data_IF_562998563397
#
_entry.id   IF_562998563397
#
_cell.length_a   1.000
_cell.length_b   1.000
_cell.length_c   1.000
_cell.angle_alpha   90.00
_cell.angle_beta   90.00
_cell.angle_gamma   90.00
#
_symmetry.space_group_name_H-M   'P 1'
#
loop_
_entity.id
_entity.type
_entity.pdbx_description
1 polymer ?
#
# COMPACT_ATOMS: atom_id res chain seq x y z
N UNK A 1 -36.03 -14.96 -22.59
CA UNK A 1 -36.24 -15.10 -20.86
C UNK A 1 -34.62 -15.23 -20.98
N UNK A 2 -34.08 -14.21 -20.72
CA UNK A 2 -32.73 -13.99 -20.81
C UNK A 2 -32.71 -15.00 -19.42
N UNK A 3 -31.59 -15.79 -19.19
CA UNK A 3 -30.84 -16.15 -17.64
C UNK A 3 -29.84 -15.42 -16.89
N UNK A 4 -30.71 -14.70 -16.21
CA UNK A 4 -29.61 -13.98 -14.95
C UNK A 4 -28.43 -14.48 -14.93
N UNK A 5 -27.88 -14.03 -15.14
CA UNK A 5 -25.95 -14.21 -15.23
C UNK A 5 -25.55 -14.25 -13.22
N UNK A 6 -25.56 -15.54 -12.91
CA UNK A 6 -25.43 -15.24 -11.39
C UNK A 6 -23.80 -14.64 -11.42
N UNK A 7 -23.82 -13.44 -10.34
CA UNK A 7 -22.81 -12.67 -10.02
C UNK A 7 -22.08 -13.51 -9.36
N UNK A 8 -20.38 -13.62 -10.33
CA UNK A 8 -19.01 -14.29 -9.72
C UNK A 8 -18.91 -13.18 -8.71
N UNK A 9 -18.30 -13.71 -7.00
CA UNK A 9 -17.92 -13.33 -5.92
C UNK A 9 -16.33 -14.01 -5.81
N UNK A 10 -15.06 -13.31 -5.05
CA UNK A 10 -14.27 -13.90 -4.31
C UNK A 10 -14.54 -14.44 -3.22
N UNK A 11 -14.27 -16.02 -2.65
CA UNK A 11 -14.64 -16.28 -1.74
C UNK A 11 -14.25 -15.20 -0.08
N UNK A 12 -14.82 -14.96 0.74
CA UNK A 12 -14.83 -15.29 2.08
C UNK A 12 -14.11 -16.01 3.14
N UNK A 13 -12.88 -16.04 2.85
CA UNK A 13 -11.97 -16.92 3.64
C UNK A 13 -11.52 -17.37 4.94
N UNK A 14 -12.08 -16.41 5.76
CA UNK A 14 -11.89 -15.85 7.36
C UNK A 14 -11.89 -16.76 8.14
N UNK A 15 -12.31 -18.25 7.68
CA UNK A 15 -12.50 -19.46 8.88
C UNK A 15 -10.50 -20.09 8.72
N UNK A 16 -10.13 -19.81 7.13
CA UNK A 16 -8.99 -20.39 7.09
C UNK A 16 -7.51 -19.36 7.62
N UNK A 17 -7.89 -18.09 7.30
CA UNK A 17 -7.08 -17.17 7.79
C UNK A 17 -7.13 -17.03 9.21
N UNK A 18 -8.11 -16.91 9.95
CA UNK A 18 -8.09 -17.03 11.18
C UNK A 18 -7.10 -18.44 12.41
N UNK A 19 -7.90 -19.37 11.24
CA UNK A 19 -6.49 -20.74 12.06
C UNK A 19 -5.41 -20.25 11.72
N UNK A 20 -4.67 -19.87 10.39
CA UNK A 20 -3.47 -19.53 10.29
C UNK A 20 -2.66 -18.53 11.31
N UNK A 21 -3.34 -17.28 11.26
CA UNK A 21 -3.14 -16.06 12.14
C UNK A 21 -2.89 -16.52 13.28
N UNK A 22 -3.78 -17.31 14.41
CA UNK A 22 -3.84 -17.82 15.58
C UNK A 22 -2.77 -19.13 15.42
N UNK A 23 -2.22 -20.06 14.35
CA UNK A 23 -0.77 -20.56 14.75
C UNK A 23 0.26 -19.97 14.86
N UNK A 24 0.34 -18.90 13.91
CA UNK A 24 1.35 -17.99 13.85
C UNK A 24 1.90 -17.21 14.94
N UNK A 25 0.95 -16.76 15.81
CA UNK A 25 0.87 -16.42 17.34
C UNK A 25 0.77 -17.42 17.92
N UNK A 26 0.43 -18.46 18.01
CA UNK A 26 0.74 -19.47 19.26
C UNK A 26 2.42 -19.73 18.96
N UNK A 27 2.82 -20.21 17.61
CA UNK A 27 4.48 -20.10 17.63
C UNK A 27 5.29 -19.13 17.48
N UNK A 28 5.03 -18.02 17.53
CA UNK A 28 5.84 -16.76 18.05
C UNK A 28 5.15 -16.38 19.62
N UNK A 29 4.54 -16.20 20.23
CA UNK A 29 3.64 -15.65 21.20
C UNK A 29 3.61 -13.98 20.88
N UNK A 30 3.49 -13.69 20.04
CA UNK A 30 3.61 -12.60 19.73
C UNK A 30 1.89 -12.00 18.77
N UNK A 31 1.10 -10.69 18.76
CA UNK A 31 0.17 -10.85 18.08
C UNK A 31 0.54 -10.49 17.00
N UNK A 32 -0.39 -10.79 15.99
CA UNK A 32 0.01 -11.03 14.40
C UNK A 32 -1.45 -9.76 13.96
N UNK A 33 -0.73 -8.73 12.98
CA UNK A 33 -1.82 -7.35 12.66
C UNK A 33 -1.20 -8.00 11.35
N UNK A 34 -2.61 -8.69 10.06
CA UNK A 34 -2.13 -8.52 8.67
C UNK A 34 -2.47 -7.57 8.15
N UNK A 35 -1.82 -6.70 7.30
CA UNK A 35 -2.44 -5.88 5.90
C UNK A 35 -1.76 -6.10 4.59
N UNK A 36 -2.78 -6.50 4.23
CA UNK A 36 -2.77 -7.27 2.22
C UNK A 36 -3.63 -6.07 1.69
N UNK A 37 -3.24 -5.63 0.36
CA UNK A 37 -3.89 -5.24 -0.67
C UNK A 37 -4.00 -6.17 -1.56
N UNK A 38 -4.47 -6.22 -2.90
CA UNK A 38 -4.87 -6.94 -3.78
C UNK A 38 -4.40 -5.80 -4.99
N UNK A 39 -3.78 -6.39 -6.10
CA UNK A 39 -3.29 -5.43 -7.56
C UNK A 39 -3.73 -3.86 -7.66
N UNK A 40 -5.22 -3.75 -7.55
CA UNK A 40 -6.05 -2.99 -7.64
C UNK A 40 -6.17 -2.33 -6.32
N UNK A 41 -5.66 -2.55 -5.37
CA UNK A 41 -5.73 -2.00 -3.60
C UNK A 41 -5.04 -1.33 -3.41
N UNK A 42 -5.16 -0.61 -2.44
CA UNK A 42 -3.94 0.40 -2.19
C UNK A 42 -4.28 0.96 -0.76
N UNK A 43 -3.06 1.60 -0.29
CA UNK A 43 -3.07 2.09 0.91
C UNK A 43 -3.60 3.70 1.29
N UNK A 44 -5.20 3.97 1.88
CA UNK A 44 -6.40 5.03 2.16
C UNK A 44 -5.76 5.60 3.69
N UNK A 45 -6.88 6.42 3.21
CA UNK A 45 -7.31 6.96 4.92
C UNK A 45 -8.21 6.21 4.92
N UNK A 46 -9.21 5.56 4.96
CA UNK A 46 -9.99 4.57 5.23
C UNK A 46 -9.54 3.74 6.46
N UNK A 47 -8.41 2.71 5.79
CA UNK A 47 -7.70 2.05 6.27
C UNK A 47 -7.18 2.38 7.78
N UNK A 48 -6.82 3.55 8.34
CA UNK A 48 -6.82 3.81 9.59
C UNK A 48 -7.93 3.75 10.26
N UNK A 49 -8.88 3.99 10.35
CA UNK A 49 -10.42 3.38 11.25
C UNK A 49 -10.56 1.76 11.52
N UNK A 50 -10.13 1.06 9.90
CA UNK A 50 -9.82 -0.37 10.05
C UNK A 50 -8.76 -0.86 11.25
N UNK A 51 -7.80 -0.37 10.69
CA UNK A 51 -6.91 -0.34 11.98
C UNK A 51 -7.22 0.07 13.49
N UNK A 52 -7.96 1.21 13.41
CA UNK A 52 -8.24 1.44 14.88
C UNK A 52 -9.44 0.50 15.02
N UNK A 53 -10.37 -0.26 14.82
CA UNK A 53 -11.58 -0.69 15.37
C UNK A 53 -10.65 -2.45 15.58
N UNK A 54 -9.85 -3.05 14.78
CA UNK A 54 -9.11 -3.93 15.09
C UNK A 54 -8.56 -3.88 16.45
N UNK A 55 -7.70 -2.83 16.81
CA UNK A 55 -6.82 -2.70 18.64
C UNK A 55 -7.22 -1.94 18.95
N UNK A 56 -8.79 -1.02 18.57
CA UNK A 56 -8.80 -0.34 19.74
C UNK A 56 -9.29 -1.02 21.41
N UNK A 57 -9.29 -2.14 21.30
CA UNK A 57 -9.90 -3.23 22.42
C UNK A 57 -8.20 -4.05 23.15
N UNK A 58 -7.45 -3.84 22.37
CA UNK A 58 -6.79 -4.32 22.87
C UNK A 58 -5.66 -3.35 24.20
N UNK A 59 -5.34 -3.99 24.84
CA UNK A 59 -4.20 -3.12 25.66
C UNK A 59 -2.83 -3.26 25.26
N UNK A 60 -2.04 -2.11 25.65
CA UNK A 60 -0.67 -1.93 25.23
C UNK A 60 -0.06 -3.07 25.14
N UNK A 61 0.26 -4.04 24.28
CA UNK A 61 1.31 -4.60 23.72
C UNK A 61 2.59 -4.58 23.78
N UNK A 62 3.29 -5.68 24.56
CA UNK A 62 4.49 -4.99 24.65
C UNK A 62 5.82 -5.74 22.92
N UNK A 63 4.92 -6.39 22.09
CA UNK A 63 5.32 -6.17 20.70
C UNK A 63 3.75 -6.55 19.64
N UNK A 64 3.87 -6.14 18.90
CA UNK A 64 3.03 -6.42 17.41
C UNK A 64 3.84 -7.02 16.28
N UNK A 65 3.66 -7.87 15.89
CA UNK A 65 3.88 -8.59 14.40
C UNK A 65 2.98 -7.67 13.26
N UNK A 66 3.33 -6.91 12.53
CA UNK A 66 2.99 -6.63 10.91
C UNK A 66 2.97 -7.02 9.97
N UNK A 67 2.56 -7.77 9.43
CA UNK A 67 2.71 -8.62 8.22
C UNK A 67 2.17 -7.80 7.28
N UNK A 68 2.85 -7.30 6.02
CA UNK A 68 2.40 -6.37 5.20
C UNK A 68 2.98 -7.15 3.79
N UNK A 69 1.37 -6.74 3.01
CA UNK A 69 1.81 -7.11 1.19
C UNK A 69 1.11 -6.02 0.69
N UNK A 70 1.72 -5.29 -0.31
CA UNK A 70 1.25 -3.74 -1.03
C UNK A 70 2.02 -3.39 -1.82
N UNK A 71 1.53 -2.90 -2.74
CA UNK A 71 2.25 -1.47 -3.79
C UNK A 71 2.27 -0.06 -3.30
N UNK A 72 1.42 -0.08 -2.35
CA UNK A 72 1.77 1.27 -1.76
C UNK A 72 0.53 2.19 -1.75
N UNK A 73 0.43 3.87 -2.01
CA UNK A 73 -0.92 4.60 -1.42
C UNK A 73 -0.21 5.53 -1.00
N UNK A 74 -1.09 5.98 -0.05
CA UNK A 74 -0.87 7.21 0.66
C UNK A 74 -0.51 6.88 1.79
N UNK A 75 0.87 7.71 1.77
CA UNK A 75 1.72 8.10 2.57
C UNK A 75 1.60 8.63 4.28
N UNK A 76 0.72 9.63 3.58
CA UNK A 76 0.10 10.45 5.30
C UNK A 76 -0.81 8.57 6.38
N UNK A 77 -1.98 8.30 5.23
CA UNK A 77 -1.99 7.39 5.86
C UNK A 77 -1.43 6.03 6.88
N UNK A 78 0.36 5.33 5.76
CA UNK A 78 1.30 4.97 6.84
C UNK A 78 1.33 5.68 7.72
N UNK A 79 1.75 6.78 8.03
CA UNK A 79 2.08 7.35 9.21
C UNK A 79 1.08 7.60 10.13
N UNK A 80 -0.24 7.64 9.99
CA UNK A 80 -1.23 7.71 11.05
C UNK A 80 -1.47 6.12 11.37
N UNK A 81 -1.17 5.03 10.76
CA UNK A 81 -1.39 3.63 10.96
C UNK A 81 -0.30 3.20 12.05
N UNK A 82 0.91 3.55 11.63
CA UNK A 82 2.20 3.81 12.43
C UNK A 82 2.00 4.09 13.95
N UNK A 83 1.38 5.88 13.77
CA UNK A 83 1.24 6.38 14.77
C UNK A 83 0.67 5.18 16.13
N UNK A 84 -0.65 4.73 15.46
CA UNK A 84 -1.61 3.87 16.07
C UNK A 84 -1.22 3.07 16.62
N UNK A 85 -0.57 2.01 15.56
CA UNK A 85 0.14 1.28 16.18
C UNK A 85 1.23 1.68 17.59
N UNK A 86 2.09 2.45 17.44
CA UNK A 86 2.97 2.65 18.52
C UNK A 86 2.36 3.08 19.54
N UNK A 87 1.19 3.95 19.55
CA UNK A 87 -0.02 4.03 21.03
C UNK A 87 -0.02 2.98 21.66
N UNK A 88 -0.30 1.39 20.96
CA UNK A 88 -0.87 0.00 20.82
C UNK A 88 0.76 -0.97 21.37
N UNK A 89 1.52 -0.41 20.97
CA UNK A 89 2.75 -1.06 21.35
C UNK A 89 3.58 -0.34 21.30
N UNK A 90 5.06 -1.17 22.79
CA UNK A 90 6.16 -0.98 22.58
C UNK A 90 7.38 -1.04 21.97
N UNK A 91 7.00 -1.95 21.19
CA UNK A 91 8.07 -2.65 19.55
C UNK A 91 6.88 -3.26 18.70
N UNK A 92 6.96 -2.55 17.57
CA UNK A 92 7.08 -3.10 16.35
C UNK A 92 7.69 -3.75 15.28
N UNK A 93 7.03 -4.96 14.53
CA UNK A 93 8.34 -5.86 14.18
C UNK A 93 7.14 -6.42 12.29
N UNK A 94 8.13 -5.59 12.02
CA UNK A 94 6.76 -5.97 10.41
C UNK A 94 7.67 -6.79 9.48
N UNK A 95 6.45 -7.56 9.08
CA UNK A 95 6.87 -9.09 8.54
C UNK A 95 6.59 -9.02 7.14
N UNK A 96 7.40 -9.10 5.94
CA UNK A 96 7.43 -9.06 4.78
C UNK A 96 7.66 -10.05 3.91
N UNK A 97 6.16 -10.47 3.17
CA UNK A 97 6.16 -12.20 2.51
C UNK A 97 5.33 -10.85 1.05
N UNK A 98 6.79 -10.98 0.14
CA UNK A 98 6.24 -10.33 -1.15
C UNK A 98 6.17 -8.78 -1.40
N UNK A 99 5.44 -7.72 -1.69
CA UNK A 99 5.77 -6.47 -2.15
C UNK A 99 5.57 -6.06 -1.04
N UNK A 100 6.40 -4.60 -0.98
CA UNK A 100 6.13 -3.41 0.32
C UNK A 100 6.63 -2.41 -0.05
N UNK A 101 6.35 -2.01 -1.57
CA UNK A 101 6.54 -0.61 -2.22
C UNK A 101 5.51 0.52 -1.63
N UNK A 102 6.49 1.52 -1.74
CA UNK A 102 6.19 3.01 -2.11
C UNK A 102 5.74 3.37 -0.49
N UNK A 103 4.53 4.21 -0.65
CA UNK A 103 3.43 4.09 1.16
C UNK A 103 3.78 2.73 1.76
N UNK A 104 3.79 2.04 1.52
CA UNK A 104 4.12 0.48 2.36
C UNK A 104 5.20 0.07 3.04
N UNK A 105 6.55 0.36 1.77
CA UNK A 105 8.06 1.21 2.37
C UNK A 105 7.96 1.82 3.54
N UNK A 106 7.62 3.38 3.62
CA UNK A 106 6.78 3.97 4.55
C UNK A 106 6.51 3.67 5.58
N UNK A 107 5.18 2.58 5.79
CA UNK A 107 4.75 1.98 6.79
C UNK A 107 6.25 1.27 7.40
N UNK A 108 6.11 0.30 6.68
CA UNK A 108 7.43 -0.13 7.02
C UNK A 108 8.35 0.06 7.98
N UNK A 109 8.89 1.22 7.82
CA UNK A 109 10.09 1.97 7.93
C UNK A 109 9.69 2.29 9.23
N UNK A 110 8.67 1.99 10.03
CA UNK A 110 7.90 2.47 11.33
C UNK A 110 8.21 1.35 12.44
N UNK A 111 8.74 0.38 11.90
CA UNK A 111 9.33 -0.83 12.86
C UNK A 111 10.31 -0.68 13.39
N UNK A 112 10.61 -1.29 14.99
CA UNK A 112 11.58 -1.45 15.10
C UNK A 112 12.80 -2.63 14.57
N UNK A 113 12.32 -3.29 13.77
CA UNK A 113 12.72 -4.46 13.02
C UNK A 113 11.88 -4.55 11.57
N UNK A 114 12.49 -4.90 10.66
CA UNK A 114 11.81 -5.66 9.41
C UNK A 114 12.44 -7.24 9.03
N UNK A 115 11.09 -7.77 9.44
CA UNK A 115 11.50 -9.40 9.32
C UNK A 115 10.94 -9.35 6.89
N UNK A 116 12.23 -9.93 6.65
CA UNK A 116 11.89 -9.79 5.46
C UNK A 116 12.25 -11.39 4.69
N UNK A 117 11.05 -11.86 4.08
CA UNK A 117 11.16 -13.10 3.50
C UNK A 117 11.88 -13.44 2.25
N UNK A 118 12.11 -14.11 1.48
CA UNK A 118 12.91 -14.82 0.08
C UNK A 118 12.45 -13.77 -1.16
N UNK A 119 10.48 -13.75 -1.21
CA UNK A 119 10.03 -13.00 -2.27
C UNK A 119 10.10 -11.38 -1.54
N UNK A 120 10.49 -10.87 -0.73
CA UNK A 120 10.27 -9.99 -0.33
C UNK A 120 11.19 -8.87 -1.10
N UNK A 121 10.67 -7.36 -1.06
CA UNK A 121 11.17 -6.09 -1.29
C UNK A 121 10.53 -4.97 -0.94
N UNK A 122 11.57 -3.90 -0.37
CA UNK A 122 11.18 -2.74 -0.18
C UNK A 122 11.25 -1.96 -1.66
N UNK A 123 10.67 -0.73 -2.15
CA UNK A 123 10.95 0.09 -3.11
C UNK A 123 10.75 1.26 -2.69
N UNK A 124 11.81 2.10 -3.90
CA UNK A 124 11.88 3.97 -3.47
C UNK A 124 10.35 4.32 -3.27
N UNK A 125 10.42 5.42 -2.56
CA UNK A 125 9.18 6.50 -2.23
C UNK A 125 9.59 7.86 -2.65
N UNK A 126 10.07 7.65 -4.11
CA UNK A 126 10.19 9.24 -4.81
C UNK A 126 8.36 9.11 -4.92
N UNK A 127 8.49 10.72 -5.38
CA UNK A 127 7.10 11.10 -5.78
C UNK A 127 7.40 10.85 -7.18
N UNK A 128 5.68 10.76 -7.65
CA UNK A 128 4.97 11.07 -9.15
C UNK A 128 3.74 12.06 -8.82
N UNK A 129 3.25 12.45 -9.45
CA UNK A 129 1.85 13.45 -9.48
C UNK A 129 1.49 13.59 -10.90
N UNK A 130 -0.06 13.93 -10.14
CA UNK A 130 -1.22 14.31 -11.57
C UNK A 130 -1.53 15.33 -11.17
N UNK A 131 -1.26 16.45 -11.59
CA UNK A 131 -2.00 17.83 -11.38
C UNK A 131 -3.07 18.45 -12.61
N UNK A 132 -3.79 18.91 -12.11
CA UNK A 132 -4.98 19.58 -12.74
C UNK A 132 -4.28 20.75 -14.01
N UNK A 133 -3.25 20.81 -13.80
CA UNK A 133 -2.05 21.31 -15.07
C UNK A 133 -0.88 20.60 -15.38
N UNK A 134 -0.75 19.18 -15.24
CA UNK A 134 -0.41 18.12 -15.86
C UNK A 134 -0.31 18.32 -17.54
N UNK A 135 0.73 17.79 -18.12
CA UNK A 135 0.75 17.21 -19.46
C UNK A 135 -0.41 16.49 -19.86
N UNK A 136 -1.11 16.84 -21.08
CA UNK A 136 -2.11 15.92 -21.29
C UNK A 136 -1.33 14.85 -22.42
N UNK A 137 -1.88 13.55 -22.93
CA UNK A 137 -1.21 12.49 -23.58
C UNK A 137 -2.38 12.61 -24.71
N UNK A 138 -1.80 12.22 -25.90
CA UNK A 138 -2.45 11.48 -26.98
C UNK A 138 -4.13 11.07 -26.62
N UNK A 139 -4.19 10.65 -25.59
CA UNK A 139 -6.07 10.52 -25.21
C UNK A 139 -6.51 11.34 -24.64
N UNK A 140 -6.08 12.40 -24.53
CA UNK A 140 -6.71 13.66 -23.93
C UNK A 140 -6.40 13.13 -22.02
N UNK A 141 -5.67 12.42 -21.81
CA UNK A 141 -5.39 12.06 -20.15
C UNK A 141 -4.29 13.13 -19.63
N UNK A 142 -4.40 13.49 -18.34
CA UNK A 142 -3.82 13.93 -17.75
C UNK A 142 -2.44 12.98 -17.55
N UNK A 143 -0.89 13.15 -17.66
CA UNK A 143 -0.01 12.40 -17.56
C UNK A 143 0.91 12.70 -15.86
N UNK A 144 1.09 11.64 -15.60
CA UNK A 144 2.22 11.89 -13.82
C UNK A 144 3.23 12.51 -14.49
N UNK A 145 3.34 13.41 -13.66
CA UNK A 145 5.32 13.52 -14.12
C UNK A 145 5.92 13.33 -12.37
N UNK A 146 7.14 12.89 -12.78
CA UNK A 146 7.80 12.47 -11.70
C UNK A 146 8.55 13.36 -11.51
N UNK A 147 9.26 13.42 -10.38
CA UNK A 147 10.31 14.10 -9.45
C UNK A 147 11.72 14.00 -10.30
N UNK A 148 11.47 12.54 -10.11
CA UNK A 148 12.96 11.57 -10.37
C UNK A 148 13.32 12.16 -11.76
N UNK A 149 12.20 11.91 -12.88
CA UNK A 149 12.80 12.48 -14.14
C UNK A 149 13.06 13.42 -14.77
N UNK A 150 12.04 14.68 -13.69
CA UNK A 150 12.71 16.01 -13.92
C UNK A 150 13.90 16.07 -13.53
N UNK A 151 14.26 15.79 -12.33
CA UNK A 151 16.14 16.00 -11.95
C UNK A 151 16.77 15.59 -13.17
N UNK A 152 16.90 14.05 -13.53
CA UNK A 152 17.41 13.80 -14.11
C UNK A 152 17.55 14.59 -15.37
N UNK A 153 16.47 15.41 -16.70
CA UNK A 153 16.43 15.86 -17.04
C UNK A 153 17.41 17.06 -16.55
N UNK A 154 17.18 18.19 -15.52
CA UNK A 154 17.89 19.02 -14.43
C UNK A 154 20.10 18.78 -14.89
N UNK A 155 19.75 17.40 -14.29
CA UNK A 155 21.08 17.26 -14.66
C UNK A 155 22.00 16.84 -15.85
N UNK A 156 21.73 16.41 -16.54
CA UNK A 156 21.87 16.45 -18.29
C UNK A 156 21.86 17.58 -19.12
N UNK A 157 20.90 18.82 -18.60
CA UNK A 157 21.12 19.89 -18.79
C UNK A 157 22.60 20.62 -18.65
N UNK A 158 22.59 20.14 -17.11
CA UNK A 158 24.02 20.80 -16.67
C UNK A 158 25.37 19.99 -16.88
N UNK A 159 25.08 18.91 -17.24
CA UNK A 159 26.63 17.65 -17.84
C UNK A 159 26.42 18.23 -19.35
N UNK A 160 25.61 19.07 -19.96
CA UNK A 160 25.83 19.30 -20.78
C UNK A 160 26.38 21.40 -20.99
N UNK A 161 27.33 22.00 -20.13
CA UNK A 161 27.70 22.40 -20.23
C UNK A 161 27.21 24.08 -20.67
N UNK A 162 25.90 23.77 -20.48
CA UNK A 162 25.40 24.94 -21.52
C UNK A 162 24.78 25.76 -19.87
N UNK A 163 25.31 27.21 -20.14
CA UNK A 163 25.16 28.31 -18.96
C UNK A 163 23.58 28.62 -18.91
N UNK A 164 22.85 28.39 -20.22
CA UNK A 164 21.57 28.60 -20.21
C UNK A 164 20.64 28.40 -18.66
N UNK A 165 19.26 29.53 -19.01
CA UNK A 165 17.88 28.72 -17.74
C UNK A 165 17.53 27.52 -18.27
N UNK A 166 17.06 26.39 -18.05
CA UNK A 166 16.30 25.24 -18.90
C UNK A 166 15.36 25.44 -18.76
N UNK A 167 14.83 26.36 -17.72
CA UNK A 167 13.26 26.36 -17.16
C UNK A 167 12.28 27.32 -18.15
N UNK A 168 12.39 28.51 -18.90
CA UNK A 168 11.76 28.92 -19.71
C UNK A 168 11.58 27.57 -20.84
N UNK A 169 12.29 26.63 -21.54
CA UNK A 169 11.96 25.60 -22.27
C UNK A 169 10.96 24.76 -21.56
N UNK A 170 11.50 24.19 -20.18
CA UNK A 170 10.52 22.99 -19.79
C UNK A 170 8.79 23.51 -19.28
N UNK A 171 8.71 25.16 -18.89
CA UNK A 171 7.85 25.71 -18.77
C UNK A 171 6.69 25.59 -19.89
N UNK A 172 6.96 25.32 -21.28
CA UNK A 172 6.37 25.05 -22.60
C UNK A 172 5.93 24.10 -22.37
N UNK A 173 6.38 23.41 -21.39
CA UNK A 173 5.73 21.99 -21.63
C UNK A 173 4.91 20.98 -20.41
N UNK A 174 5.52 22.39 -19.19
CA UNK A 174 5.04 21.35 -17.97
C UNK A 174 4.67 22.92 -17.38
N UNK A 175 3.53 22.95 -16.39
CA UNK A 175 3.49 24.17 -16.02
C UNK A 175 4.05 24.36 -14.55
N UNK A 176 4.40 25.84 -14.49
CA UNK A 176 5.20 25.69 -13.10
C UNK A 176 4.44 25.31 -11.88
N UNK A 177 3.26 25.66 -11.66
CA UNK A 177 2.59 24.93 -10.58
C UNK A 177 2.75 23.60 -10.43
N UNK A 178 2.75 22.78 -11.20
CA UNK A 178 3.31 21.38 -11.33
C UNK A 178 4.84 21.52 -10.84
N UNK A 179 5.72 22.02 -11.01
CA UNK A 179 6.68 21.87 -10.36
C UNK A 179 7.26 22.32 -8.92
N UNK A 180 6.24 23.18 -8.76
CA UNK A 180 5.90 23.66 -7.36
C UNK A 180 5.73 22.74 -6.52
N UNK A 181 4.32 21.61 -7.14
CA UNK A 181 3.82 20.55 -6.32
C UNK A 181 4.38 19.68 -6.64
N UNK A 182 5.29 19.18 -7.30
CA UNK A 182 6.44 18.40 -7.16
C UNK A 182 7.42 18.43 -6.04
N UNK A 183 7.93 19.63 -6.01
CA UNK A 183 9.26 19.84 -5.05
C UNK A 183 8.50 19.46 -3.74
N UNK A 184 6.81 20.48 -3.10
CA UNK A 184 6.20 20.09 -2.06
C UNK A 184 5.76 18.77 -1.36
N UNK A 185 5.64 17.62 -2.72
CA UNK A 185 5.31 16.09 -2.84
C UNK A 185 6.64 15.60 -2.30
N UNK A 186 7.55 15.94 -3.08
CA UNK A 186 9.35 15.28 -2.54
C UNK A 186 9.34 15.47 -0.77
N UNK A 187 9.09 16.70 -1.23
CA UNK A 187 10.12 17.37 0.74
C UNK A 187 8.85 16.33 1.77
N UNK A 188 7.61 16.47 1.28
CA UNK A 188 6.59 15.77 1.94
C UNK A 188 6.64 13.93 2.47
N UNK A 189 7.20 13.64 0.98
CA UNK A 189 7.86 12.36 1.34
C UNK A 189 8.98 11.88 2.26
N UNK A 190 10.20 12.62 1.72
CA UNK A 190 11.55 12.63 3.07
C UNK A 190 11.00 13.27 4.34
N UNK A 191 10.18 13.98 4.74
CA UNK A 191 9.54 14.66 5.95
C UNK A 191 8.97 13.09 6.60
N UNK A 192 7.80 12.73 6.34
CA UNK A 192 7.04 11.16 6.17
C UNK A 192 7.82 10.06 6.82
N UNK A 193 9.11 9.84 6.06
CA UNK A 193 10.13 8.95 6.16
C UNK A 193 10.88 8.87 7.57
N UNK A 194 11.10 10.52 7.93
CA UNK A 194 11.65 10.92 8.59
C UNK A 194 11.38 10.92 9.90
N UNK A 195 10.19 11.36 10.23
CA UNK A 195 9.15 11.34 11.26
C UNK A 195 9.08 9.91 11.55
N UNK A 196 8.41 9.02 10.74
CA UNK A 196 8.13 7.32 10.77
C UNK A 196 9.21 7.16 11.32
N UNK A 197 10.20 7.17 11.16
CA UNK A 197 11.91 6.74 11.38
C UNK A 197 12.29 6.94 12.76
N UNK A 198 11.49 8.08 13.63
CA UNK A 198 12.09 9.02 14.65
C UNK A 198 11.16 8.08 15.43
N UNK A 199 10.28 7.48 15.45
CA UNK A 199 9.14 6.39 16.75
C UNK A 199 10.78 5.57 17.42
N UNK A 200 11.67 5.37 16.68
CA UNK A 200 12.76 3.98 17.20
C UNK A 200 13.79 4.30 17.05
N UNK A 201 14.07 5.20 16.09
CA UNK A 201 15.37 5.69 15.74
C UNK A 201 16.02 6.86 16.53
N UNK A 202 16.79 6.94 17.11
CA UNK A 202 17.42 7.95 18.40
C UNK A 202 18.31 9.05 17.32
N UNK A 203 19.28 8.22 16.64
CA UNK A 203 20.30 9.05 15.70
C UNK A 203 19.44 9.95 14.19
N UNK A 204 19.35 11.08 14.23
CA UNK A 204 18.63 11.83 13.13
C UNK A 204 19.41 12.07 12.24
N UNK A 205 20.27 12.04 12.02
CA UNK A 205 21.70 12.42 10.76
C UNK A 205 21.23 10.73 9.94
N UNK A 206 21.15 9.80 10.27
CA UNK A 206 20.75 8.76 9.99
C UNK A 206 19.43 8.53 9.56
N UNK A 207 18.45 8.53 10.33
CA UNK A 207 16.89 8.82 10.12
C UNK A 207 16.88 9.79 8.29
N UNK A 208 17.37 11.08 8.28
CA UNK A 208 17.58 11.76 7.29
C UNK A 208 18.54 11.29 6.28
N UNK A 209 19.32 10.75 6.43
CA UNK A 209 20.19 9.99 5.38
C UNK A 209 19.12 9.07 4.82
N UNK A 210 18.62 7.91 5.89
CA UNK A 210 17.55 6.55 4.52
C UNK A 210 16.70 7.59 4.23
N UNK A 211 16.08 8.88 4.75
CA UNK A 211 14.89 9.21 4.44
C UNK A 211 15.39 9.83 2.55
N UNK A 212 16.52 10.66 2.66
CA UNK A 212 16.69 10.45 1.16
C UNK A 212 16.89 10.13 0.28
N UNK A 213 17.55 8.68 1.13
CA UNK A 213 18.32 7.36 -0.11
C UNK A 213 17.01 6.88 -0.59
N UNK A 214 15.99 6.65 0.35
CA UNK A 214 15.05 5.99 -0.26
C UNK A 214 13.92 6.99 -1.37
N UNK A 215 14.24 8.25 -1.02
CA UNK A 215 13.67 9.32 -2.15
C UNK A 215 14.51 9.48 -3.62
N UNK A 216 15.59 9.67 -3.48
CA UNK A 216 16.48 9.57 -4.90
C UNK A 216 17.86 9.27 -5.14
N UNK A 217 17.59 8.13 -4.57
CA UNK A 217 19.40 7.31 -5.11
C UNK A 217 18.96 6.26 -6.14
N UNK A 218 17.51 6.16 -6.36
CA UNK A 218 17.16 4.92 -6.99
C UNK A 218 17.09 5.37 -8.47
N UNK A 219 17.59 3.99 -8.98
CA UNK A 219 16.93 4.87 -10.81
C UNK A 219 15.27 4.49 -11.49
N UNK A 220 14.60 3.89 -10.39
CA UNK A 220 13.03 3.46 -10.42
C UNK A 220 12.77 3.58 -9.28
N UNK A 221 11.02 3.58 -9.66
CA UNK A 221 10.45 3.75 -8.55
C UNK A 221 10.46 2.34 -8.07
N UNK A 222 10.17 1.66 -8.90
CA UNK A 222 9.65 0.10 -8.51
C UNK A 222 10.85 -0.63 -8.44
N UNK A 223 12.55 -0.18 -8.24
CA UNK A 223 13.38 -0.99 -7.87
C UNK A 223 13.33 -1.32 -6.64
N UNK A 224 13.62 -2.86 -6.80
CA UNK A 224 13.46 -3.87 -5.58
C UNK A 224 14.80 -3.56 -4.43
N UNK A 225 14.26 -2.97 -4.08
CA UNK A 225 15.36 -2.84 -2.86
C UNK A 225 15.12 -4.44 -1.46
N UNK A 226 16.12 -5.33 -1.60
CA UNK A 226 16.31 -6.59 -1.05
C UNK A 226 17.05 -6.25 -0.09
N UNK A 227 16.80 -7.65 0.79
CA UNK A 227 17.65 -7.82 2.18
C UNK A 227 18.96 -7.14 2.58
N UNK A 228 19.98 -7.69 1.52
CA UNK A 228 21.16 -6.79 1.82
C UNK A 228 21.28 -5.77 1.44
N UNK A 229 20.34 -5.03 0.99
CA UNK A 229 20.44 -3.57 0.09
C UNK A 229 19.67 -2.74 1.25
N UNK A 230 18.67 -3.26 2.10
CA UNK A 230 17.86 -2.81 3.11
C UNK A 230 18.79 -2.04 4.39
N UNK A 231 19.67 -3.49 4.47
CA UNK A 231 20.90 -3.57 5.03
C UNK A 231 21.83 -2.87 5.37
N UNK A 232 22.10 -2.21 4.08
CA UNK A 232 23.30 -1.07 3.57
C UNK A 232 22.99 0.01 3.75
N UNK A 233 21.56 0.44 3.32
CA UNK A 233 21.00 1.62 3.87
C UNK A 233 20.98 2.06 5.04
N UNK A 234 21.32 1.26 6.15
CA UNK A 234 21.20 1.23 7.40
C UNK A 234 19.92 1.29 8.51
N UNK A 235 18.66 -0.01 7.31
CA UNK A 235 18.00 -0.35 8.00
C UNK A 235 18.02 -1.25 9.06
N UNK A 236 16.80 -1.71 10.35
CA UNK A 236 17.32 -2.82 10.93
C UNK A 236 16.73 -4.44 10.37
N UNK A 237 17.26 -4.75 9.29
CA UNK A 237 16.59 -5.81 8.74
C UNK A 237 17.21 -7.26 9.18
N UNK A 238 16.21 -8.25 9.08
CA UNK A 238 16.62 -9.85 9.49
C UNK A 238 16.10 -10.61 8.24
N UNK A 239 16.17 -11.99 7.94
CA UNK A 239 15.15 -12.67 7.45
C UNK A 239 14.34 -13.48 8.02
N UNK A 240 12.91 -13.16 7.41
CA UNK A 240 11.98 -14.48 8.09
C UNK A 240 12.72 -16.38 8.25
N UNK A 241 12.91 -16.25 9.43
CA UNK A 241 12.65 -18.15 9.48
C UNK A 241 11.57 -18.62 8.91
N UNK A 242 12.57 -19.78 8.42
CA UNK A 242 11.45 -20.73 7.29
C UNK A 242 10.12 -21.39 8.24
N UNK A 243 10.66 -21.76 9.14
CA UNK A 243 8.65 -21.89 9.36
C UNK A 243 7.57 -20.72 9.19
N UNK A 244 8.05 -19.50 9.95
CA UNK A 244 7.25 -18.39 9.88
C UNK A 244 7.13 -18.22 8.56
N UNK A 245 8.11 -18.02 7.65
CA UNK A 245 8.12 -17.48 6.47
C UNK A 245 6.75 -18.82 5.59
N UNK A 246 6.79 -19.73 6.03
CA UNK A 246 5.63 -21.36 5.15
C UNK A 246 4.44 -20.86 5.95
N UNK A 247 4.45 -20.18 6.55
CA UNK A 247 2.88 -19.66 7.46
C UNK A 247 2.24 -18.66 6.73
N UNK A 248 3.39 -17.60 6.53
CA UNK A 248 2.94 -16.10 5.67
C UNK A 248 2.58 -16.13 4.57
N UNK A 249 3.39 -17.62 3.91
CA UNK A 249 3.10 -18.01 2.23
C UNK A 249 1.84 -18.43 2.36
N UNK A 250 1.54 -19.34 3.18
CA UNK A 250 0.09 -20.11 2.43
C UNK A 250 -0.59 -18.53 3.20
N UNK A 251 -0.29 -17.62 4.10
CA UNK A 251 -1.65 -16.83 4.50
C UNK A 251 -1.90 -15.59 3.20
N UNK A 252 -1.25 -15.75 2.65
CA UNK A 252 -0.81 -15.11 1.55
C UNK A 252 -1.21 -15.18 0.02
N UNK A 253 -0.94 -16.50 0.06
CA UNK A 253 -2.18 -17.47 -0.77
C UNK A 253 -3.52 -17.11 -0.71
N UNK A 254 -3.85 -17.30 0.65
CA UNK A 254 -5.40 -17.16 1.09
C UNK A 254 -6.06 -15.64 0.42
N UNK A 255 -5.30 -14.86 0.82
CA UNK A 255 -5.56 -13.14 0.98
C UNK A 255 -5.66 -13.12 -0.55
N UNK A 256 -4.16 -13.77 -1.33
CA UNK A 256 -5.18 -13.35 -2.75
C UNK A 256 -5.79 -14.35 -3.72
N UNK A 257 -6.44 -15.34 -2.94
CA UNK A 257 -7.90 -15.78 -3.50
C UNK A 257 -8.88 -15.16 -3.33
N UNK A 258 -8.97 -14.56 -2.16
CA UNK A 258 -9.53 -13.60 -2.07
C UNK A 258 -10.10 -12.07 -2.55
N UNK A 259 -8.89 -12.01 -3.17
CA UNK A 259 -8.33 -10.72 -3.80
C UNK A 259 -8.55 -10.93 -5.68
N UNK A 260 -9.02 -12.20 -6.19
CA UNK A 260 -9.13 -12.22 -6.78
C UNK A 260 -10.20 -11.36 -7.69
N UNK A 261 -9.83 -10.77 -8.98
CA UNK A 261 -11.15 -9.84 -9.65
C UNK A 261 -12.19 -11.27 -9.98
N UNK A 262 -13.36 -11.05 -9.59
CA UNK A 262 -14.51 -11.39 -10.20
C UNK A 262 -15.15 -10.78 -11.13
N UNK A 263 -14.72 -10.92 -12.15
CA UNK A 263 -15.80 -10.42 -13.82
C UNK A 263 -16.99 -10.84 -14.07
N UNK A 264 -18.39 -10.51 -14.01
CA UNK A 264 -19.14 -11.09 -14.81
C UNK A 264 -19.85 -10.12 -16.08
N UNK A 265 -19.26 -10.77 -17.13
CA UNK A 265 -20.38 -10.69 -18.39
C UNK A 265 -21.32 -10.44 -18.67
N UNK A 266 -22.10 -9.15 -18.96
CA UNK A 266 -23.61 -9.71 -19.13
C UNK A 266 -23.63 -9.57 -20.15
N UNK A 267 -23.18 -8.72 -21.48
CA UNK A 267 -23.01 -7.84 -22.64
C UNK A 267 -21.46 -7.99 -22.69
N UNK A 268 -21.09 -7.28 -24.33
CA UNK A 268 -20.07 -6.37 -25.10
C UNK A 268 -20.17 -4.79 -24.22
N UNK A 269 -21.41 -4.58 -23.42
CA UNK A 269 -21.34 -3.03 -23.16
C UNK A 269 -21.04 -2.72 -21.56
N UNK A 270 -21.55 -4.37 -21.14
CA UNK A 270 -21.83 -4.45 -19.49
C UNK A 270 -21.40 -5.52 -18.91
N UNK A 271 -20.57 -5.04 -18.33
CA UNK A 271 -20.39 -6.34 -16.92
C UNK A 271 -20.39 -5.79 -15.47
N UNK A 272 -20.11 -6.70 -14.82
CA UNK A 272 -20.27 -6.21 -13.08
C UNK A 272 -18.37 -6.82 -12.42
N UNK A 273 -18.14 -5.66 -11.49
CA UNK A 273 -16.83 -5.77 -11.16
C UNK A 273 -17.14 -6.45 -9.43
N UNK A 274 -16.80 -7.26 -8.75
CA UNK A 274 -16.50 -7.95 -7.68
C UNK A 274 -15.13 -8.18 -7.40
N UNK A 275 -14.63 -7.74 -6.50
CA UNK A 275 -12.89 -7.68 -6.29
C UNK A 275 -12.76 -7.18 -4.44
N UNK A 276 -12.32 -7.88 -3.61
CA UNK A 276 -11.79 -7.86 -2.55
C UNK A 276 -10.21 -7.15 -2.54
N UNK A 277 -10.37 -5.48 -1.97
CA UNK A 277 -8.68 -4.91 -2.65
C UNK A 277 -8.46 -4.51 -1.49
N UNK A 278 -9.03 -4.14 -0.19
CA UNK A 278 -7.89 -4.26 1.08
C UNK A 278 -8.71 -4.92 1.92
N UNK A 279 -7.39 -5.46 2.93
CA UNK A 279 -8.00 -6.63 3.96
C UNK A 279 -6.72 -6.08 5.17
N UNK A 280 -7.01 -6.19 5.87
CA UNK A 280 -6.71 -5.70 7.76
C UNK A 280 -7.79 -6.50 8.93
N UNK A 281 -6.56 -7.36 9.06
CA UNK A 281 -7.36 -8.81 9.94
C UNK A 281 -6.32 -8.60 10.96
N UNK A 282 -6.98 -9.18 12.38
CA UNK A 282 -5.97 -10.19 13.68
C UNK A 282 -6.76 -10.81 13.95
N UNK A 283 -6.46 -11.86 15.18
CA UNK A 283 -7.29 -13.05 15.50
C UNK A 283 -8.33 -12.12 16.30
N UNK A 284 -9.65 -12.76 15.61
CA UNK A 284 -11.47 -12.89 16.11
C UNK A 284 -11.93 -11.78 15.13
N UNK A 285 -11.13 -11.12 14.21
CA UNK A 285 -11.88 -9.78 13.06
C UNK A 285 -10.92 -9.86 12.22
N UNK A 286 -11.93 -9.58 11.17
CA UNK A 286 -11.28 -9.63 9.75
C UNK A 286 -12.20 -8.29 9.08
N UNK A 287 -11.36 -7.33 8.25
CA UNK A 287 -11.69 -5.80 7.86
C UNK A 287 -11.95 -6.35 6.55
N UNK A 288 -12.32 -6.16 5.41
CA UNK A 288 -12.03 -5.73 4.48
C UNK A 288 -13.02 -4.54 3.07
N UNK A 289 -12.27 -4.05 2.49
CA UNK A 289 -12.75 -3.54 1.25
C UNK A 289 -12.85 -4.11 0.06
N UNK A 290 -14.36 -4.63 -0.26
CA UNK A 290 -15.01 -5.39 -1.10
C UNK A 290 -16.02 -4.05 -2.86
N UNK A 291 -15.31 -4.31 -3.53
CA UNK A 291 -15.73 -3.47 -5.00
C UNK A 291 -16.88 -4.18 -5.04
N UNK A 292 -17.97 -3.92 -5.32
CA UNK A 292 -19.20 -4.50 -5.83
C UNK A 292 -20.06 -3.27 -6.22
N UNK A 293 -20.17 -3.21 -8.05
CA UNK A 293 -20.66 -2.29 -9.32
C UNK A 293 -20.48 -2.69 -10.67
N UNK A 294 -21.44 -2.19 -11.06
CA UNK A 294 -22.04 -2.19 -12.71
C UNK A 294 -20.66 -1.33 -13.17
N UNK A 295 -20.86 -1.91 -14.67
CA UNK A 295 -19.95 -1.04 -15.48
C UNK A 295 -20.25 -1.24 -16.49
N UNK A 296 -20.89 0.08 -17.12
CA UNK A 296 -21.46 0.11 -18.95
C UNK A 296 -20.44 1.32 -19.53
N UNK A 297 -20.08 0.62 -20.84
CA UNK A 297 -19.38 1.45 -21.98
C UNK A 297 -20.52 2.41 -22.70
N UNK A 298 -20.02 4.01 -22.38
CA UNK A 298 -20.83 4.55 -23.02
C UNK A 298 -20.11 4.68 -24.42
N UNK A 299 -20.45 4.77 -25.43
CA UNK A 299 -20.00 4.78 -26.99
C UNK A 299 -20.13 5.99 -27.41
N UNK A 300 -20.72 7.22 -27.01
CA UNK A 300 -20.27 8.62 -27.28
C UNK A 300 -18.87 9.35 -26.86
N UNK A 301 -18.73 8.63 -25.54
CA UNK A 301 -17.72 8.97 -24.11
C UNK A 301 -16.50 8.06 -24.67
N UNK A 302 -16.69 7.47 -25.46
CA UNK A 302 -15.42 6.29 -25.65
C UNK A 302 -14.95 5.70 -24.48
N UNK A 303 -16.25 5.62 -23.15
CA UNK A 303 -15.24 4.57 -21.98
C UNK A 303 -16.75 3.95 -20.92
N UNK A 304 -15.84 3.13 -20.03
CA UNK A 304 -16.60 2.47 -19.13
C UNK A 304 -17.17 3.61 -18.30
N UNK A 305 -18.42 3.88 -17.70
CA UNK A 305 -18.93 4.53 -16.74
C UNK A 305 -19.40 3.32 -15.05
N UNK A 306 -18.86 3.63 -14.20
CA UNK A 306 -19.48 3.11 -13.41
C UNK A 306 -21.10 3.19 -12.96
N UNK A 307 -21.88 2.14 -12.90
CA UNK A 307 -23.17 2.38 -12.31
C UNK A 307 -23.13 1.25 -11.45
N UNK A 308 -24.40 1.24 -10.20
CA UNK A 308 -25.01 0.52 -9.15
C UNK A 308 -23.92 0.61 -8.43
N UNK A 309 -23.19 1.15 -7.85
CA UNK A 309 -21.90 1.34 -7.04
C UNK A 309 -22.32 0.98 -5.71
N UNK A 310 -22.27 -0.21 -5.03
CA UNK A 310 -22.75 -1.08 -3.92
C UNK A 310 -21.26 -1.06 -2.62
N UNK A 311 -20.13 -0.69 -3.54
CA UNK A 311 -18.57 -0.96 -3.03
C UNK A 311 -18.71 -0.39 -1.61
N UNK A 312 -18.29 -1.26 -0.82
CA UNK A 312 -18.33 -1.10 0.53
C UNK A 312 -17.05 -1.74 1.52
N UNK A 313 -17.10 -1.22 2.89
CA UNK A 313 -16.11 -2.04 3.85
C UNK A 313 -16.82 -2.76 4.54
N UNK A 314 -16.22 -4.52 4.84
CA UNK A 314 -17.17 -5.18 5.67
C UNK A 314 -16.25 -5.72 6.97
N UNK A 315 -16.94 -6.15 7.51
CA UNK A 315 -16.36 -6.64 9.05
C UNK A 315 -16.47 -8.23 8.61
N UNK A 316 -16.13 -9.19 9.22
CA UNK A 316 -16.08 -10.65 9.78
C UNK A 316 -15.85 -10.96 11.17
N UNK A 317 -16.39 -10.89 11.74
CA UNK A 317 -16.75 -11.83 13.36
C UNK A 317 -16.94 -12.78 13.77
N UNK A 318 -16.52 -13.50 14.27
CA UNK A 318 -17.00 -14.60 14.99
C UNK A 318 -16.07 -15.64 15.06
N UNK A 319 -16.32 -17.16 15.71
CA UNK A 319 -15.90 -18.31 16.15
C UNK A 319 -15.76 -18.95 15.02
N UNK A 320 -14.74 -20.18 15.14
CA UNK A 320 -14.55 -21.11 13.77
C UNK A 320 -15.50 -21.66 13.15
N UNK A 321 -16.89 -21.80 14.00
CA UNK A 321 -17.87 -22.70 14.07
C UNK A 321 -19.25 -21.99 13.47
N UNK A 322 -19.42 -20.25 13.56
CA UNK A 322 -20.27 -19.03 13.51
C UNK A 322 -19.34 -17.78 13.46
N UNK A 323 -19.38 -17.44 12.11
CA UNK A 323 -19.10 -15.94 11.85
C UNK A 323 -20.13 -15.08 11.47
N UNK A 324 -20.42 -13.92 11.81
CA UNK A 324 -21.07 -12.98 10.90
C UNK A 324 -20.20 -11.92 10.04
N UNK A 325 -20.64 -11.61 8.83
CA UNK A 325 -19.88 -10.99 7.65
C UNK A 325 -21.27 -9.32 7.60
N UNK A 326 -21.36 -8.08 8.10
CA UNK A 326 -21.81 -6.90 8.50
C UNK A 326 -20.77 -5.58 7.64
N UNK A 327 -21.38 -5.25 7.05
CA UNK A 327 -21.09 -3.56 6.71
C UNK A 327 -20.05 -2.54 7.71
N UNK A 328 -19.24 -2.45 7.71
CA UNK A 328 -18.01 -1.96 8.10
C UNK A 328 -18.49 -0.33 8.03
N UNK A 329 -19.22 0.79 8.26
CA UNK A 329 -19.42 2.15 8.06
C UNK A 329 -17.78 3.08 8.94
N UNK A 330 -17.52 3.53 7.31
CA UNK A 330 -16.29 4.01 8.09
C UNK A 330 -16.71 6.05 8.04
N UNK A 331 -16.31 5.80 9.12
CA UNK A 331 -17.43 7.33 9.87
C UNK A 331 -16.20 8.71 9.51
#
# INVERSE_FOLDING_TARGET
MSKEKRIIKPPVLYLQTQQLIKKIEELKGIKLLCYWNSVNGSICQNDVSSFYEIIKNWPVQDEIFLFIKSDGGDGKASLRIVNLLREHSKKLTVLIQGECASAATIMALGANEIQMGPLSYLSAVDTSLTHDLSPVDKNNALVSVSQDELTRVLKLWKDSKSDENPFPNLYQHIHPLVFGALDRASSLSIKLCTDILSYHMTDKDKAASISKKLNSDYPSHNYPILLKEAKEIGLNVKPIDKELNDLLFELNNLYSQMGQKALTDYDENNYHDNEIRNIIEATGIQIYYQVDKDWYYRQDERRYIPMNDNSSWYTSKGAPDKFETKIFEIR
#
